data_IF_544860273952
#
_entry.id   IF_544860273952
#
_cell.length_a   1.000
_cell.length_b   1.000
_cell.length_c   1.000
_cell.angle_alpha   90.00
_cell.angle_beta   90.00
_cell.angle_gamma   90.00
#
_symmetry.space_group_name_H-M   'P 1'
#
loop_
_entity.id
_entity.type
_entity.pdbx_description
1 polymer ?
#
# COMPACT_ATOMS: atom_id res chain seq x y z
N UNK A 1 -21.66 3.78 11.74
CA UNK A 1 -20.24 4.01 11.53
C UNK A 1 -19.75 3.30 12.37
N UNK A 2 -20.65 2.50 13.47
CA UNK A 2 -19.94 1.24 14.48
C UNK A 2 -19.43 0.17 13.45
N UNK A 3 -19.55 -0.69 12.51
CA UNK A 3 -19.21 -1.42 11.17
C UNK A 3 -18.32 -1.08 10.29
N UNK A 4 -18.49 0.29 9.95
CA UNK A 4 -17.84 0.44 8.74
C UNK A 4 -16.30 0.80 9.58
N UNK A 5 -16.40 1.45 10.28
CA UNK A 5 -14.67 1.60 10.91
C UNK A 5 -13.83 0.12 11.26
N UNK A 6 -14.07 -0.37 11.83
CA UNK A 6 -13.62 -1.73 12.23
C UNK A 6 -13.27 -2.25 10.52
N UNK A 7 -14.00 -2.60 9.80
CA UNK A 7 -13.77 -2.84 8.02
C UNK A 7 -13.06 -2.37 7.75
N UNK A 8 -13.03 -0.93 7.53
CA UNK A 8 -12.08 -0.38 7.30
C UNK A 8 -10.36 -0.56 7.87
N UNK A 9 -10.50 -0.10 8.71
CA UNK A 9 -8.92 -0.56 9.67
C UNK A 9 -8.51 -2.07 9.21
N UNK A 10 -9.38 -3.10 9.61
CA UNK A 10 -8.83 -4.25 9.30
C UNK A 10 -7.95 -4.39 8.21
N UNK A 11 -8.99 -3.81 6.81
CA UNK A 11 -8.48 -3.65 5.52
C UNK A 11 -6.86 -3.13 5.67
N UNK A 12 -7.17 -1.91 6.00
CA UNK A 12 -5.64 -1.06 6.28
C UNK A 12 -4.51 -1.69 6.60
N UNK A 13 -4.96 -2.18 7.74
CA UNK A 13 -4.13 -3.19 8.33
C UNK A 13 -3.24 -4.31 8.07
N UNK A 14 -4.15 -5.25 7.35
CA UNK A 14 -3.80 -6.16 6.30
C UNK A 14 -3.15 -6.17 5.06
N UNK A 15 -3.14 -4.93 4.44
CA UNK A 15 -2.48 -4.07 3.65
C UNK A 15 -1.45 -3.60 3.81
N UNK A 16 -0.90 -2.75 5.09
CA UNK A 16 -0.14 -2.31 5.70
C UNK A 16 1.05 -3.35 6.13
N UNK A 17 0.51 -4.57 6.59
CA UNK A 17 1.46 -5.67 7.02
C UNK A 17 1.93 -6.49 5.81
N UNK A 18 1.47 -6.65 4.67
CA UNK A 18 1.71 -7.33 3.78
C UNK A 18 2.76 -6.29 2.96
N UNK A 19 2.74 -4.88 2.87
CA UNK A 19 3.53 -3.83 2.91
C UNK A 19 4.90 -4.27 3.40
N UNK A 20 4.97 -4.12 4.64
CA UNK A 20 6.07 -4.08 5.50
C UNK A 20 7.13 -5.20 5.30
N UNK A 21 6.11 -6.15 5.04
CA UNK A 21 6.72 -7.50 4.69
C UNK A 21 7.70 -7.48 3.31
N UNK A 22 6.80 -6.98 2.29
CA UNK A 22 7.48 -6.79 0.72
C UNK A 22 8.48 -5.53 0.79
N UNK A 23 8.71 -4.35 1.41
CA UNK A 23 9.64 -3.54 1.87
C UNK A 23 10.99 -4.36 2.57
N UNK A 24 10.76 -5.23 3.48
CA UNK A 24 11.93 -5.94 4.02
C UNK A 24 12.55 -6.10 3.33
N UNK A 25 11.75 -7.33 2.04
CA UNK A 25 12.41 -8.11 0.99
C UNK A 25 12.81 -7.12 -0.10
N UNK A 26 12.64 -5.92 -0.25
CA UNK A 26 13.02 -4.69 -0.94
C UNK A 26 14.59 -4.33 -0.57
N UNK A 27 14.69 -3.75 0.82
CA UNK A 27 15.75 -3.36 1.57
C UNK A 27 16.87 -4.84 1.54
N UNK A 28 16.77 -6.33 2.00
CA UNK A 28 17.43 -7.50 1.53
C UNK A 28 18.39 -7.26 0.15
N UNK A 29 17.08 -7.27 -0.75
CA UNK A 29 17.70 -7.54 -2.41
C UNK A 29 18.80 -6.33 -2.65
N UNK A 30 18.26 -5.18 -1.61
CA UNK A 30 19.36 -3.65 -2.03
C UNK A 30 21.10 -4.18 -1.78
N UNK A 31 20.60 -4.87 -0.18
CA UNK A 31 22.00 -5.19 0.56
C UNK A 31 22.97 -6.33 -0.47
N UNK A 32 22.02 -7.39 -1.28
CA UNK A 32 22.45 -8.26 -1.58
C UNK A 32 23.53 -7.56 -2.74
N UNK A 33 23.08 -6.64 -3.53
CA UNK A 33 23.18 -6.21 -4.38
C UNK A 33 24.78 -5.12 -4.24
N UNK A 34 24.95 -4.22 -3.15
CA UNK A 34 26.09 -3.71 -1.88
C UNK A 34 26.98 -4.42 -1.95
N UNK A 35 26.62 -5.66 -1.25
CA UNK A 35 27.47 -6.83 -1.09
C UNK A 35 28.07 -7.40 -2.71
N UNK A 36 27.62 -7.87 -3.35
CA UNK A 36 28.45 -8.03 -4.82
C UNK A 36 29.06 -7.21 -5.07
N UNK A 37 28.68 -5.33 -5.70
CA UNK A 37 29.36 -4.44 -5.19
C UNK A 37 30.57 -4.16 -5.09
N UNK A 38 30.66 -4.65 -3.34
CA UNK A 38 31.74 -4.74 -2.59
C UNK A 38 32.50 -5.45 -3.07
N UNK A 39 32.18 -6.87 -3.20
CA UNK A 39 32.87 -8.48 -3.57
C UNK A 39 33.86 -7.75 -4.57
N UNK A 40 33.45 -7.49 -5.73
CA UNK A 40 33.78 -6.86 -7.08
C UNK A 40 34.82 -6.05 -7.13
N UNK A 41 34.24 -4.70 -6.44
CA UNK A 41 35.02 -3.27 -6.14
C UNK A 41 36.40 -4.14 -5.58
N UNK A 42 36.25 -4.29 -4.27
CA UNK A 42 37.64 -5.02 -3.57
C UNK A 42 38.32 -5.64 -3.92
N UNK A 43 37.44 -6.86 -4.99
CA UNK A 43 38.47 -7.86 -5.50
C UNK A 43 38.96 -7.54 -7.23
N UNK A 44 38.47 -5.66 -7.41
CA UNK A 44 39.08 -5.87 -9.04
C UNK A 44 39.95 -6.24 -9.68
N UNK A 45 41.38 -6.64 -8.88
CA UNK A 45 42.61 -6.95 -9.61
C UNK A 45 42.42 -8.02 -9.64
N UNK A 46 41.95 -9.13 -8.71
CA UNK A 46 41.26 -10.75 -9.42
C UNK A 46 40.47 -10.86 -10.41
N UNK A 47 39.51 -9.83 -10.50
CA UNK A 47 38.26 -10.10 -11.46
C UNK A 47 39.04 -9.64 -12.70
N UNK A 48 39.84 -8.89 -13.00
CA UNK A 48 40.74 -8.24 -13.90
C UNK A 48 41.88 -9.35 -14.74
N UNK A 49 42.48 -9.72 -13.62
CA UNK A 49 43.19 -10.67 -13.61
C UNK A 49 42.85 -11.89 -14.62
N UNK A 50 41.79 -12.08 -14.18
CA UNK A 50 41.00 -13.25 -14.91
C UNK A 50 40.29 -13.36 -15.70
N UNK A 51 39.77 -11.94 -16.37
CA UNK A 51 39.22 -11.63 -17.34
C UNK A 51 37.68 -11.98 -17.18
N UNK A 52 37.19 -11.76 -16.10
CA UNK A 52 35.83 -12.11 -15.69
C UNK A 52 34.75 -11.09 -15.31
N UNK A 53 34.75 -10.12 -16.03
CA UNK A 53 34.01 -8.64 -16.01
C UNK A 53 32.86 -9.32 -16.49
N UNK A 54 32.74 -10.05 -17.61
CA UNK A 54 31.31 -10.06 -17.83
C UNK A 54 30.40 -11.29 -16.96
N UNK A 55 31.26 -11.61 -16.20
CA UNK A 55 30.65 -12.68 -15.47
C UNK A 55 29.80 -11.89 -14.49
N UNK A 56 30.87 -10.68 -13.94
CA UNK A 56 30.39 -10.17 -12.52
C UNK A 56 29.59 -9.29 -13.11
N UNK A 57 29.79 -8.85 -14.49
CA UNK A 57 28.00 -7.52 -14.71
C UNK A 57 26.82 -8.83 -14.85
N UNK A 58 26.96 -9.86 -15.31
CA UNK A 58 25.97 -10.92 -15.45
C UNK A 58 25.01 -10.92 -14.15
N UNK A 59 26.24 -11.56 -13.00
CA UNK A 59 25.79 -11.59 -11.91
C UNK A 59 25.00 -10.35 -11.09
N UNK A 60 26.02 -9.30 -11.12
CA UNK A 60 25.25 -7.98 -10.70
C UNK A 60 23.67 -8.10 -11.50
N UNK A 61 23.48 -7.75 -12.70
CA UNK A 61 22.40 -7.81 -13.50
C UNK A 61 21.14 -8.59 -13.32
N UNK A 62 21.59 -10.10 -12.94
CA UNK A 62 20.81 -10.67 -12.68
C UNK A 62 20.08 -10.21 -10.91
N UNK A 63 20.48 -10.13 -10.50
CA UNK A 63 20.40 -9.57 -9.30
C UNK A 63 19.52 -8.15 -8.80
N UNK A 64 19.93 -7.36 -9.56
CA UNK A 64 19.46 -6.08 -9.92
C UNK A 64 18.12 -6.18 -10.65
N UNK A 65 17.87 -7.28 -11.78
CA UNK A 65 16.52 -7.62 -12.56
C UNK A 65 15.41 -8.17 -10.87
N UNK A 66 16.06 -9.13 -9.93
CA UNK A 66 15.22 -9.58 -9.13
C UNK A 66 14.92 -8.24 -8.30
N UNK A 67 15.81 -7.26 -7.94
CA UNK A 67 15.73 -6.36 -7.02
C UNK A 67 14.17 -5.56 -7.51
N UNK A 68 14.62 -5.38 -9.04
CA UNK A 68 13.32 -4.17 -9.49
C UNK A 68 12.23 -4.99 -9.51
N UNK A 69 12.02 -6.88 -9.21
CA UNK A 69 10.96 -7.52 -9.95
C UNK A 69 9.99 -7.19 -8.05
N UNK A 70 11.44 -7.28 -7.20
CA UNK A 70 10.63 -6.83 -5.88
C UNK A 70 9.55 -6.06 -5.64
N UNK A 71 10.66 -4.59 -6.41
CA UNK A 71 10.20 -3.27 -6.09
C UNK A 71 8.52 -3.01 -6.81
N UNK A 72 8.54 -3.89 -8.00
CA UNK A 72 7.50 -3.32 -8.47
C UNK A 72 6.23 -4.21 -8.13
N UNK A 73 6.56 -5.44 -7.30
CA UNK A 73 5.25 -5.87 -6.63
C UNK A 73 5.22 -5.00 -5.43
N UNK A 74 5.75 -4.71 -4.92
CA UNK A 74 5.69 -3.51 -3.72
C UNK A 74 5.12 -1.93 -4.30
N UNK A 75 5.34 -1.95 -5.25
CA UNK A 75 4.53 -0.57 -5.80
C UNK A 75 3.03 -1.05 -5.86
N UNK A 76 3.01 -2.02 -6.83
CA UNK A 76 1.66 -2.75 -7.33
C UNK A 76 0.78 -2.86 -6.12
N UNK A 77 1.02 -3.14 -4.97
CA UNK A 77 0.36 -3.38 -3.73
C UNK A 77 0.26 -1.99 -3.32
N UNK A 78 1.06 -1.12 -3.20
CA UNK A 78 0.88 0.41 -2.85
C UNK A 78 -0.70 0.94 -3.62
N UNK A 79 -0.24 0.79 -4.74
CA UNK A 79 -1.16 1.47 -5.72
C UNK A 79 -2.34 1.13 -5.25
N UNK A 80 -2.85 -0.55 -5.37
CA UNK A 80 -3.98 -1.26 -4.88
C UNK A 80 -4.69 -0.47 -3.57
N UNK A 81 -4.23 -0.28 -2.72
CA UNK A 81 -4.54 0.17 -1.55
C UNK A 81 -5.87 1.64 -2.05
N UNK A 82 -5.33 2.70 -2.69
CA UNK A 82 -6.55 3.50 -2.91
C UNK A 82 -7.90 3.16 -4.03
N UNK A 83 -7.80 2.12 -4.84
CA UNK A 83 -8.90 1.71 -5.60
C UNK A 83 -9.70 1.06 -4.50
N UNK A 84 -8.93 0.45 -3.62
CA UNK A 84 -10.02 -0.42 -2.45
C UNK A 84 -10.65 0.07 -1.64
N UNK A 85 -9.79 1.28 -1.22
CA UNK A 85 -10.40 2.45 0.01
C UNK A 85 -11.39 3.16 -0.71
N UNK A 86 -11.26 3.65 -1.69
CA UNK A 86 -12.29 4.18 -3.04
C UNK A 86 -13.67 3.38 -2.80
N UNK A 87 -13.29 1.80 -3.37
CA UNK A 87 -14.34 0.76 -3.64
C UNK A 87 -15.44 1.04 -2.19
N UNK A 88 -14.53 0.91 -1.27
CA UNK A 88 -15.27 0.12 0.33
C UNK A 88 -16.00 1.77 0.13
N UNK A 89 -15.44 2.99 -0.06
CA UNK A 89 -16.03 3.98 0.53
C UNK A 89 -17.45 4.58 0.15
N UNK A 90 -17.90 3.86 -2.07
CA UNK A 90 -18.92 3.66 -2.18
C UNK A 90 -19.56 2.86 -1.93
N UNK A 91 -19.30 1.50 -1.45
CA UNK A 91 -20.17 0.57 -1.07
C UNK A 91 -20.87 0.85 0.05
N UNK A 92 -20.12 1.39 0.89
CA UNK A 92 -20.44 2.09 2.57
C UNK A 92 -21.72 3.14 2.23
N UNK A 93 -21.25 4.16 1.41
CA UNK A 93 -22.28 4.76 0.83
C UNK A 93 -23.67 4.73 0.30
N UNK A 94 -23.64 3.46 -0.62
CA UNK A 94 -24.55 3.18 -1.44
C UNK A 94 -25.42 2.38 -0.19
N UNK A 95 -24.89 1.72 0.60
CA UNK A 95 -25.88 1.09 2.08
C UNK A 95 -26.29 1.90 2.53
N UNK A 96 -25.66 3.15 3.10
CA UNK A 96 -25.95 3.56 4.09
C UNK A 96 -27.09 4.85 3.05
N UNK A 97 -27.31 5.09 1.79
CA UNK A 97 -28.12 5.95 1.36
C UNK A 97 -29.25 4.45 1.28
N UNK A 98 -28.78 3.60 0.76
CA UNK A 98 -29.76 2.39 0.42
C UNK A 98 -31.00 2.63 2.13
N UNK A 99 -30.29 2.23 3.12
CA UNK A 99 -31.08 1.72 4.54
C UNK A 99 -31.55 3.37 4.87
N UNK A 100 -30.97 4.19 4.61
CA UNK A 100 -31.37 5.39 5.71
C UNK A 100 -32.07 5.91 4.63
N UNK A 101 -32.33 5.98 3.34
CA UNK A 101 -33.97 6.66 2.38
C UNK A 101 -34.44 5.99 2.69
N UNK A 102 -34.88 4.41 2.68
CA UNK A 102 -36.02 3.80 3.26
C UNK A 102 -36.35 4.45 4.68
N UNK A 103 -35.74 4.60 5.69
CA UNK A 103 -36.03 5.15 7.09
C UNK A 103 -36.75 6.39 6.79
N UNK A 104 -36.28 7.49 5.86
CA UNK A 104 -37.10 9.19 5.52
C UNK A 104 -38.28 8.95 4.64
N UNK A 105 -38.16 7.72 4.04
CA UNK A 105 -39.34 7.52 3.20
C UNK A 105 -40.62 7.05 4.10
N UNK A 106 -39.81 6.13 5.08
CA UNK A 106 -41.39 5.38 5.33
C UNK A 106 -41.79 6.40 6.91
N UNK A 107 -41.20 7.75 6.80
CA UNK A 107 -41.91 9.12 8.12
C UNK A 107 -41.60 8.60 9.03
N UNK A 108 -41.19 7.56 9.78
CA UNK A 108 -41.25 7.21 11.00
C UNK A 108 -39.91 7.80 11.93
N UNK A 109 -38.96 8.10 11.80
CA UNK A 109 -37.82 8.17 12.63
C UNK A 109 -36.76 9.50 12.54
N UNK A 110 -36.72 9.31 10.95
CA UNK A 110 -35.71 10.49 10.55
C UNK A 110 -35.75 11.66 9.50
N UNK A 111 -35.77 13.03 9.80
CA UNK A 111 -36.00 13.85 8.83
C UNK A 111 -35.02 13.76 7.64
N UNK A 112 -35.19 14.32 6.23
CA UNK A 112 -34.47 14.47 4.78
C UNK A 112 -33.81 14.95 5.53
N UNK A 113 -33.74 16.63 6.15
CA UNK A 113 -32.94 17.30 6.37
C UNK A 113 -31.57 16.96 7.15
N UNK A 114 -31.99 16.09 8.44
CA UNK A 114 -30.59 15.06 9.13
C UNK A 114 -30.44 14.28 8.38
N UNK A 115 -30.81 13.80 7.78
CA UNK A 115 -30.22 12.46 6.65
C UNK A 115 -29.21 13.08 5.30
N UNK A 116 -29.53 14.43 4.78
CA UNK A 116 -28.56 15.23 4.48
C UNK A 116 -27.27 15.56 4.87
N UNK A 117 -27.71 16.08 6.16
CA UNK A 117 -26.45 16.82 7.37
C UNK A 117 -25.80 15.49 7.49
N UNK A 118 -26.46 14.32 7.53
CA UNK A 118 -25.42 12.87 8.06
C UNK A 118 -24.33 12.58 7.04
N UNK A 119 -25.13 12.26 5.56
CA UNK A 119 -24.43 12.07 4.58
C UNK A 119 -22.77 12.96 4.39
N UNK A 120 -23.85 13.90 4.45
CA UNK A 120 -22.56 15.28 4.33
C UNK A 120 -21.43 15.19 5.04
N UNK A 121 -21.39 15.18 6.10
CA UNK A 121 -20.77 14.71 7.00
C UNK A 121 -19.99 13.30 7.31
N UNK A 122 -20.40 12.48 6.66
CA UNK A 122 -19.31 11.36 6.16
C UNK A 122 -19.04 11.29 5.23
N UNK A 123 -19.16 12.07 3.87
CA UNK A 123 -18.40 12.59 2.99
C UNK A 123 -16.90 13.10 3.43
N UNK A 124 -17.36 14.21 4.49
CA UNK A 124 -16.04 14.83 4.38
C UNK A 124 -15.33 14.22 5.28
N UNK A 125 -15.43 13.53 6.04
CA UNK A 125 -14.98 12.72 6.83
C UNK A 125 -13.98 11.57 6.35
N UNK A 126 -14.43 10.83 5.32
CA UNK A 126 -14.04 9.95 4.37
C UNK A 126 -12.63 10.59 3.91
N UNK A 127 -12.30 11.61 3.37
CA UNK A 127 -11.11 11.66 2.98
C UNK A 127 -9.69 12.22 3.91
N UNK A 128 -9.96 12.59 5.02
CA UNK A 128 -8.85 12.63 6.23
C UNK A 128 -9.07 11.34 6.69
N UNK A 129 -9.97 10.35 6.40
CA UNK A 129 -9.80 8.86 6.85
C UNK A 129 -8.99 7.93 5.49
N UNK A 130 -8.84 8.32 4.47
CA UNK A 130 -8.58 7.54 3.45
C UNK A 130 -6.79 8.19 3.90
N UNK A 131 -6.66 9.26 3.93
CA UNK A 131 -5.33 10.48 3.82
C UNK A 131 -4.82 9.53 5.16
N UNK A 132 -4.89 9.08 6.35
CA UNK A 132 -4.37 8.52 7.35
C UNK A 132 -3.98 7.26 6.98
N UNK A 133 -4.58 6.58 6.45
CA UNK A 133 -4.89 5.24 5.72
C UNK A 133 -3.46 5.18 5.04
N UNK A 134 -3.54 5.94 3.43
CA UNK A 134 -2.11 5.99 3.06
C UNK A 134 -1.01 6.56 3.42
N UNK A 135 -0.74 7.64 4.74
CA UNK A 135 0.35 7.92 5.77
C UNK A 135 1.08 6.68 6.34
N UNK A 136 -0.04 6.14 6.91
CA UNK A 136 -0.19 4.45 7.74
C UNK A 136 0.81 3.75 6.45
N UNK A 137 0.22 3.35 5.17
CA UNK A 137 1.66 2.64 4.43
C UNK A 137 2.31 3.15 4.11
N UNK A 138 2.63 4.17 3.68
CA UNK A 138 4.13 5.13 3.77
C UNK A 138 5.14 4.46 4.80
N UNK A 139 4.36 4.96 5.93
CA UNK A 139 5.19 4.62 7.33
C UNK A 139 5.51 3.60 7.72
N UNK A 140 4.84 2.20 7.01
CA UNK A 140 5.00 1.14 6.69
C UNK A 140 6.24 0.75 5.89
N UNK A 141 6.34 1.28 4.78
CA UNK A 141 7.54 1.60 3.98
C UNK A 141 9.04 1.88 4.41
N UNK A 142 8.70 2.60 5.08
CA UNK A 142 9.89 4.12 5.44
C UNK A 142 10.59 2.91 6.71
N UNK A 143 9.59 2.60 7.90
CA UNK A 143 9.97 1.21 9.03
C UNK A 143 10.43 0.27 8.77
N UNK A 144 10.60 -0.14 6.94
CA UNK A 144 10.95 -1.56 6.57
C UNK A 144 12.31 -1.63 6.47
#
# INVERSE_FOLDING_TARGET
ALVIFPLSTALIQKIGRSLKRKSKRVQERISNITSILQEAISGIKVVKAFGMEAYENEKFRRETEHHFKAVLRQVRLNRLSSPLSETLGVMVMAVVMWYGGNLVLSGSQLSSEDFIRFITFLFIMMEPIKSLGELNNNIQIALA
#
